data_IF_143988859820
#
_entry.id   IF_143988859820
#
_cell.length_a   1.000
_cell.length_b   1.000
_cell.length_c   1.000
_cell.angle_alpha   90.00
_cell.angle_beta   90.00
_cell.angle_gamma   90.00
#
_symmetry.space_group_name_H-M   'P 1'
#
loop_
_entity.id
_entity.type
_entity.pdbx_description
1 polymer ?
#
# COMPACT_ATOMS: atom_id res chain seq x y z
N UNK A 1 -40.32 -61.45 34.15
CA UNK A 1 -41.58 -60.59 33.68
C UNK A 1 -40.73 -59.09 34.04
N UNK A 2 -39.49 -58.67 33.17
CA UNK A 2 -39.19 -57.72 33.42
C UNK A 2 -38.66 -57.41 32.34
N UNK A 3 -39.28 -56.42 31.60
CA UNK A 3 -38.96 -55.61 30.43
C UNK A 3 -38.04 -54.94 30.22
N UNK A 4 -36.47 -54.84 30.17
CA UNK A 4 -35.54 -54.52 30.01
C UNK A 4 -35.67 -53.74 28.49
N UNK A 5 -36.17 -52.36 28.53
CA UNK A 5 -35.92 -50.69 27.65
C UNK A 5 -34.99 -50.53 27.64
N UNK A 6 -34.59 -51.24 26.07
CA UNK A 6 -32.97 -50.52 25.98
C UNK A 6 -33.17 -48.82 25.30
N UNK A 7 -32.83 -47.94 25.64
CA UNK A 7 -32.44 -46.20 25.42
C UNK A 7 -31.72 -46.46 24.44
N UNK A 8 -31.98 -46.31 22.97
CA UNK A 8 -31.28 -46.08 22.35
C UNK A 8 -30.59 -44.61 21.92
N UNK A 9 -29.71 -44.02 22.35
CA UNK A 9 -29.35 -42.52 22.40
C UNK A 9 -28.81 -42.54 21.13
N UNK A 10 -29.55 -41.56 20.07
CA UNK A 10 -28.75 -41.53 18.78
C UNK A 10 -28.23 -40.14 18.93
N UNK A 11 -26.79 -40.31 18.85
CA UNK A 11 -25.94 -38.64 19.11
C UNK A 11 -26.32 -38.33 17.79
N UNK A 12 -27.12 -37.12 17.28
CA UNK A 12 -26.85 -36.57 16.27
C UNK A 12 -25.67 -35.42 16.42
N UNK A 13 -24.56 -36.04 15.38
CA UNK A 13 -23.48 -35.13 15.25
C UNK A 13 -24.00 -33.50 14.74
N UNK A 14 -24.29 -32.99 14.87
CA UNK A 14 -24.63 -31.59 14.20
C UNK A 14 -23.15 -30.49 13.85
N UNK A 15 -23.21 -30.67 12.27
CA UNK A 15 -21.99 -30.92 11.52
C UNK A 15 -22.40 -29.07 11.45
N UNK A 16 -21.53 -28.06 12.49
CA UNK A 16 -22.15 -26.88 12.02
C UNK A 16 -21.07 -26.43 10.45
N UNK A 17 -22.06 -25.69 9.66
CA UNK A 17 -21.12 -25.47 8.82
C UNK A 17 -20.02 -24.90 8.59
N UNK A 18 -19.19 -24.58 8.70
CA UNK A 18 -18.15 -23.84 8.86
C UNK A 18 -18.16 -23.09 7.70
N UNK A 19 -18.56 -21.08 7.92
CA UNK A 19 -19.00 -20.17 6.84
C UNK A 19 -16.98 -20.24 6.97
N UNK A 20 -16.80 -20.88 5.23
CA UNK A 20 -15.55 -20.69 4.72
C UNK A 20 -16.07 -19.13 4.28
N UNK A 21 -15.21 -18.17 4.31
CA UNK A 21 -15.03 -16.81 4.42
C UNK A 21 -14.19 -16.80 3.31
N UNK A 22 -15.27 -16.69 1.87
CA UNK A 22 -14.57 -16.55 0.46
C UNK A 22 -14.09 -14.92 0.58
N UNK A 23 -12.69 -14.60 0.03
CA UNK A 23 -11.90 -13.75 0.20
C UNK A 23 -13.30 -12.87 -1.06
N UNK A 24 -13.13 -12.08 -1.40
CA UNK A 24 -14.12 -11.12 -2.04
C UNK A 24 -12.98 -11.12 -3.47
N UNK A 25 -13.36 -10.82 -4.98
CA UNK A 25 -12.99 -10.86 -6.15
C UNK A 25 -11.88 -9.47 -5.57
N UNK A 26 -12.04 -8.43 -4.86
CA UNK A 26 -11.61 -7.50 -5.03
C UNK A 26 -10.54 -7.42 -4.23
N UNK A 27 -10.71 -8.33 -2.72
CA UNK A 27 -9.26 -8.46 -1.95
C UNK A 27 -8.27 -9.51 -2.98
N UNK A 28 -8.40 -10.24 -3.59
CA UNK A 28 -7.85 -11.41 -4.65
C UNK A 28 -6.90 -10.55 -5.19
N UNK A 29 -7.41 -9.20 -6.12
CA UNK A 29 -6.96 -8.45 -6.57
C UNK A 29 -5.78 -7.64 -6.14
N UNK A 30 -5.98 -7.04 -4.81
CA UNK A 30 -4.93 -6.32 -3.72
C UNK A 30 -3.88 -7.55 -3.74
N UNK A 31 -4.40 -8.52 -3.37
CA UNK A 31 -3.19 -9.47 -2.82
C UNK A 31 -2.37 -10.19 -4.17
N UNK A 32 -2.86 -9.91 -5.23
CA UNK A 32 -1.86 -10.76 -6.84
C UNK A 32 -1.40 -9.30 -7.10
N UNK A 33 -1.91 -8.09 -6.55
CA UNK A 33 -0.79 -6.89 -6.89
C UNK A 33 0.58 -7.06 -5.73
N UNK A 34 0.09 -7.04 -4.58
CA UNK A 34 0.89 -7.26 -3.27
C UNK A 34 2.19 -8.82 -3.82
N UNK A 35 1.49 -9.42 -4.01
CA UNK A 35 2.41 -10.78 -4.50
C UNK A 35 3.39 -10.59 -5.44
N UNK A 36 2.74 -9.52 -6.34
CA UNK A 36 3.82 -9.33 -7.96
C UNK A 36 5.05 -8.13 -7.10
N UNK A 37 4.68 -6.85 -6.50
CA UNK A 37 5.25 -6.28 -6.03
C UNK A 37 6.55 -6.95 -5.46
N UNK A 38 5.82 -7.30 -4.33
CA UNK A 38 7.00 -8.32 -3.40
C UNK A 38 8.30 -8.73 -4.55
N UNK A 39 8.58 -9.34 -5.73
CA UNK A 39 9.10 -9.93 -6.32
C UNK A 39 10.00 -9.18 -6.93
N UNK A 40 9.70 -7.48 -7.51
CA UNK A 40 10.46 -6.84 -7.42
C UNK A 40 11.24 -6.07 -6.50
N UNK A 41 12.62 -6.52 -7.15
CA UNK A 41 13.49 -5.32 -5.36
C UNK A 41 14.19 -4.10 -6.12
N UNK A 42 13.92 -4.00 -7.42
CA UNK A 42 14.01 -2.73 -7.71
C UNK A 42 13.39 -2.12 -8.70
N UNK A 43 12.90 -0.44 -8.66
CA UNK A 43 12.27 0.23 -9.63
C UNK A 43 12.55 1.34 -10.29
N UNK A 44 12.35 2.09 -11.39
CA UNK A 44 12.37 3.60 -11.46
C UNK A 44 11.01 4.06 -12.05
N UNK A 45 10.72 5.26 -11.82
CA UNK A 45 9.36 5.79 -12.14
C UNK A 45 9.28 7.10 -11.97
N UNK A 46 9.19 7.86 -13.22
CA UNK A 46 8.17 9.49 -12.83
C UNK A 46 7.18 9.66 -12.23
N UNK A 47 7.31 10.58 -11.37
CA UNK A 47 5.78 10.95 -10.61
C UNK A 47 5.57 12.17 -10.72
N UNK A 48 4.40 12.68 -10.69
CA UNK A 48 3.60 13.83 -10.69
C UNK A 48 3.20 14.29 -9.14
N UNK A 49 3.76 14.86 -8.21
CA UNK A 49 2.89 15.23 -7.03
C UNK A 49 1.67 16.71 -6.96
N UNK A 50 0.46 16.68 -6.58
CA UNK A 50 -0.27 17.63 -7.19
C UNK A 50 -0.62 17.90 -5.35
N UNK A 51 -0.45 18.98 -4.63
CA UNK A 51 -0.59 19.25 -3.32
C UNK A 51 -1.44 20.73 -3.43
N UNK A 52 -2.84 20.34 -2.47
CA UNK A 52 -3.57 21.72 -2.54
C UNK A 52 -3.45 22.32 -1.25
N UNK A 53 -3.12 23.87 -1.60
CA UNK A 53 -2.72 24.56 -0.31
C UNK A 53 -4.05 25.37 -0.03
N UNK A 54 -4.69 24.86 0.99
CA UNK A 54 -6.07 25.33 1.34
C UNK A 54 -5.85 26.98 1.69
N UNK A 55 -4.94 27.31 1.96
CA UNK A 55 -4.57 29.01 2.76
C UNK A 55 -4.62 29.74 1.04
N UNK A 56 -3.78 29.07 -0.08
CA UNK A 56 -3.96 30.00 -1.05
C UNK A 56 -5.38 29.77 -1.94
N UNK A 57 -5.66 28.99 -1.75
CA UNK A 57 -6.93 28.23 -2.92
C UNK A 57 -5.99 27.27 -3.95
N UNK A 58 -4.75 27.25 -4.02
CA UNK A 58 -4.20 27.02 -5.34
C UNK A 58 -3.43 25.34 -4.92
N UNK A 59 -3.26 24.30 -6.17
CA UNK A 59 -2.75 23.54 -6.42
C UNK A 59 -1.77 23.92 -7.09
N UNK A 60 -0.29 22.99 -6.10
CA UNK A 60 0.83 22.98 -6.89
C UNK A 60 0.74 21.87 -7.18
N UNK A 61 1.78 22.01 -8.17
CA UNK A 61 2.33 20.41 -9.61
C UNK A 61 4.01 20.26 -9.29
N UNK A 62 4.16 19.10 -8.62
CA UNK A 62 6.02 19.24 -9.18
C UNK A 62 6.17 17.79 -9.64
N UNK A 63 7.29 17.99 -10.69
CA UNK A 63 7.32 16.50 -11.01
C UNK A 63 8.64 15.63 -10.80
N UNK A 64 9.11 14.83 -10.94
CA UNK A 64 10.04 14.24 -10.29
C UNK A 64 10.49 13.02 -10.62
N UNK A 65 11.68 12.28 -10.55
CA UNK A 65 11.49 11.06 -10.27
C UNK A 65 11.86 9.90 -9.21
N UNK A 66 11.68 8.76 -8.89
CA UNK A 66 11.61 7.95 -8.02
C UNK A 66 12.53 6.63 -8.44
N UNK A 67 13.87 6.34 -7.68
CA UNK A 67 14.34 4.97 -7.57
C UNK A 67 14.03 4.60 -6.69
N UNK A 68 14.07 3.26 -6.34
CA UNK A 68 14.40 1.93 -5.17
C UNK A 68 14.90 1.35 -5.38
N UNK A 69 15.01 0.50 -4.05
CA UNK A 69 16.37 -1.05 -4.50
C UNK A 69 16.12 -1.14 -2.86
N UNK A 70 15.08 -2.40 -2.51
CA UNK A 70 14.33 -2.85 -1.45
C UNK A 70 15.67 -3.94 -1.06
N UNK A 71 15.25 -3.87 0.62
CA UNK A 71 15.00 -3.17 1.28
C UNK A 71 15.28 -1.91 1.88
N UNK A 72 14.18 -1.11 1.70
CA UNK A 72 14.32 0.81 2.51
C UNK A 72 15.05 1.09 1.87
N UNK A 73 15.66 0.98 0.26
CA UNK A 73 16.88 2.17 -0.06
C UNK A 73 16.02 2.73 -0.98
N UNK A 74 15.82 4.27 -0.92
CA UNK A 74 14.91 4.62 -1.97
C UNK A 74 15.78 6.40 -2.43
N UNK A 75 15.92 6.70 -3.54
CA UNK A 75 16.13 7.89 -4.11
C UNK A 75 14.65 8.85 -4.61
N UNK A 76 14.58 10.32 -4.30
CA UNK A 76 13.73 10.81 -5.00
C UNK A 76 14.51 11.92 -5.47
N UNK A 77 13.89 12.27 -6.04
CA UNK A 77 14.65 13.37 -6.93
C UNK A 77 13.45 14.32 -7.62
N UNK A 78 13.08 15.95 -6.40
CA UNK A 78 11.92 16.64 -6.69
C UNK A 78 12.78 17.71 -7.99
N UNK A 79 11.66 17.91 -8.74
CA UNK A 79 12.42 19.53 -9.93
C UNK A 79 11.28 20.32 -9.45
N UNK A 80 12.37 21.18 -10.06
CA UNK A 80 11.19 23.15 -10.07
C UNK A 80 10.06 23.12 -9.67
N UNK A 81 9.19 23.71 -9.12
CA UNK A 81 9.92 25.08 -8.33
C UNK A 81 11.01 24.74 -6.77
N UNK A 82 10.33 23.19 -6.71
CA UNK A 82 10.37 23.09 -5.01
C UNK A 82 11.65 21.55 -5.36
N UNK A 83 12.83 22.23 -5.44
CA UNK A 83 14.20 21.12 -5.81
C UNK A 83 14.76 20.49 -4.58
N UNK A 84 14.09 19.32 -4.22
CA UNK A 84 14.79 18.54 -3.18
C UNK A 84 15.26 17.00 -3.47
N UNK A 85 16.23 16.92 -2.88
CA UNK A 85 16.30 15.37 -2.91
C UNK A 85 15.73 14.64 -1.57
N UNK A 86 15.49 13.62 -1.66
CA UNK A 86 15.72 12.36 -0.70
C UNK A 86 15.78 11.18 -0.52
N UNK A 87 16.91 10.74 0.31
CA UNK A 87 17.81 9.74 0.09
C UNK A 87 17.61 8.85 1.78
N UNK A 88 16.91 7.65 1.08
CA UNK A 88 17.43 6.59 2.23
C UNK A 88 18.04 5.35 2.18
N UNK A 89 19.28 4.67 3.02
CA UNK A 89 19.76 3.72 2.95
C UNK A 89 19.23 2.44 3.75
N UNK A 90 17.93 2.37 4.72
CA UNK A 90 16.76 2.04 4.86
C UNK A 90 16.84 1.85 6.18
N UNK A 91 17.92 2.89 6.98
CA UNK A 91 18.04 3.30 8.48
C UNK A 91 17.51 4.93 8.77
N UNK A 92 18.61 5.64 7.41
CA UNK A 92 18.17 7.14 7.56
C UNK A 92 17.69 7.42 6.60
N UNK A 93 16.98 8.40 6.72
CA UNK A 93 16.56 9.32 5.47
C UNK A 93 16.98 10.97 5.67
N UNK A 94 17.80 11.15 4.38
CA UNK A 94 18.41 12.47 4.09
C UNK A 94 17.41 13.18 3.39
N UNK A 95 17.35 14.65 3.35
CA UNK A 95 16.50 15.80 3.22
C UNK A 95 17.68 16.57 2.12
N UNK A 96 18.04 16.79 1.30
CA UNK A 96 19.01 17.58 0.87
C UNK A 96 18.16 19.02 -0.25
N UNK A 97 18.27 20.25 0.59
CA UNK A 97 18.01 21.04 -0.59
C UNK A 97 19.02 21.87 -1.36
N UNK A 98 19.24 22.05 -2.49
CA UNK A 98 20.30 22.42 -2.89
C UNK A 98 20.20 23.81 -2.88
N UNK A 99 19.28 24.73 -2.86
CA UNK A 99 19.40 25.85 -2.96
C UNK A 99 19.70 26.76 -1.55
N UNK A 100 19.27 25.90 -0.23
CA UNK A 100 20.10 26.53 0.78
C UNK A 100 21.90 25.30 1.10
N UNK A 101 21.77 24.76 0.37
CA UNK A 101 23.30 23.59 0.85
C UNK A 101 23.35 23.29 2.03
N UNK A 102 21.53 22.57 2.42
CA UNK A 102 21.41 22.23 3.36
C UNK A 102 20.79 20.63 3.59
N UNK A 103 21.43 19.65 4.24
CA UNK A 103 20.85 18.38 4.37
C UNK A 103 20.76 18.11 6.03
N UNK A 104 19.41 17.37 6.05
CA UNK A 104 19.05 17.03 7.24
C UNK A 104 18.60 15.59 7.14
N UNK A 105 19.03 15.09 8.41
CA UNK A 105 19.26 14.01 8.88
C UNK A 105 17.90 13.50 9.56
N UNK A 106 17.49 12.59 9.30
CA UNK A 106 16.36 11.75 10.22
C UNK A 106 16.18 10.17 10.06
N UNK A 107 16.12 9.70 11.48
CA UNK A 107 15.88 7.90 11.26
C UNK A 107 14.73 7.66 10.34
N UNK A 108 14.67 6.57 9.82
CA UNK A 108 13.71 6.28 8.84
C UNK A 108 12.72 5.65 9.49
N UNK A 109 12.84 5.40 10.78
CA UNK A 109 11.58 4.87 11.81
C UNK A 109 10.55 6.16 12.46
N UNK A 110 11.51 7.07 12.32
CA UNK A 110 10.35 8.60 12.64
C UNK A 110 9.66 8.90 11.09
N UNK A 111 9.66 8.46 10.20
CA UNK A 111 8.74 8.57 8.92
C UNK A 111 7.81 7.20 8.76
N UNK A 112 8.43 5.85 9.23
CA UNK A 112 7.79 5.03 8.80
C UNK A 112 6.82 4.93 9.90
N UNK A 113 6.24 5.63 11.04
CA UNK A 113 5.24 5.31 12.31
C UNK A 113 3.78 5.75 11.54
N UNK A 114 4.07 5.90 10.37
CA UNK A 114 2.45 6.31 9.26
C UNK A 114 2.90 5.11 8.53
N UNK A 115 1.86 4.40 8.08
CA UNK A 115 1.35 3.70 6.76
C UNK A 115 0.95 4.29 5.42
N UNK A 116 1.98 4.61 5.15
CA UNK A 116 2.42 5.60 4.37
C UNK A 116 2.61 4.87 2.93
N UNK A 117 2.38 5.20 1.57
CA UNK A 117 2.50 4.50 0.53
C UNK A 117 4.37 4.67 0.39
N UNK A 118 5.11 5.36 0.70
CA UNK A 118 6.28 5.09 1.11
C UNK A 118 6.98 3.75 1.54
N UNK A 119 6.25 3.07 3.06
CA UNK A 119 6.89 2.06 2.96
C UNK A 119 6.65 0.88 2.23
N UNK A 120 4.89 1.12 1.72
CA UNK A 120 5.07 -0.21 0.80
C UNK A 120 6.08 -0.42 -1.01
N UNK A 121 6.27 1.16 -1.24
CA UNK A 121 7.38 1.46 -1.92
C UNK A 121 8.85 0.93 -1.63
N UNK A 122 8.94 1.23 -0.42
CA UNK A 122 10.05 0.52 0.11
C UNK A 122 10.43 -0.85 0.46
N UNK A 123 9.16 -1.60 0.32
CA UNK A 123 9.21 -2.99 0.39
C UNK A 123 9.17 -3.09 2.13
N UNK A 124 8.46 -2.32 2.37
CA UNK A 124 8.66 -2.41 4.24
C UNK A 124 7.21 -2.72 4.47
N UNK A 125 6.18 -2.40 4.02
CA UNK A 125 4.94 -2.30 4.42
C UNK A 125 3.99 -3.48 3.62
N UNK A 126 2.76 -4.01 4.18
CA UNK A 126 1.93 -4.54 3.21
C UNK A 126 0.78 -3.90 2.92
N UNK A 127 0.14 -3.56 1.76
CA UNK A 127 -0.97 -3.35 1.39
C UNK A 127 -2.18 -3.56 1.89
N UNK A 128 -2.40 -4.77 2.37
CA UNK A 128 -3.38 -5.62 2.92
C UNK A 128 -3.26 -5.57 4.73
N UNK A 129 -2.87 -5.24 4.91
CA UNK A 129 -2.38 -4.42 6.63
C UNK A 129 -2.99 -3.10 6.53
N UNK A 130 -2.34 -2.10 5.95
CA UNK A 130 -2.97 -0.73 5.83
C UNK A 130 -4.04 -0.53 5.38
N UNK A 131 -4.37 -0.72 4.40
CA UNK A 131 -5.72 -0.52 3.73
C UNK A 131 -6.65 -1.15 3.62
N UNK A 132 -7.97 -0.72 3.52
CA UNK A 132 -8.78 -1.53 2.69
C UNK A 132 -9.26 -1.73 1.50
N UNK A 133 -9.77 -2.69 0.76
CA UNK A 133 -10.32 -2.48 -0.50
C UNK A 133 -11.51 -1.67 -0.51
N UNK A 134 -11.83 -0.53 -1.61
CA UNK A 134 -13.11 0.51 -1.46
C UNK A 134 -13.95 0.25 -2.85
N UNK A 135 -12.70 -0.45 -4.10
CA UNK A 135 -13.42 -0.60 -5.28
C UNK A 135 -12.33 -1.39 -6.12
N UNK A 136 -12.58 -2.54 -7.30
CA UNK A 136 -11.90 -2.38 -8.35
C UNK A 136 -12.66 -2.45 -9.30
N UNK A 137 -12.30 -1.53 -10.24
CA UNK A 137 -12.47 -1.56 -11.67
C UNK A 137 -11.47 -1.84 -13.11
N UNK A 138 -12.00 -1.84 -14.17
CA UNK A 138 -11.02 -1.99 -14.99
C UNK A 138 -11.24 -1.34 -16.23
N UNK A 139 -9.97 -0.31 -16.76
CA UNK A 139 -10.15 0.35 -17.58
C UNK A 139 -8.65 -0.22 -18.07
N UNK A 140 -9.18 -0.11 -19.80
CA UNK A 140 -8.33 -0.95 -20.63
C UNK A 140 -7.66 -2.29 -20.08
N UNK A 141 -6.65 -1.87 -20.45
CA UNK A 141 -5.59 -3.39 -20.08
C UNK A 141 -5.42 -3.49 -18.53
N UNK A 142 -5.64 -2.38 -17.54
CA UNK A 142 -5.57 -2.11 -16.45
C UNK A 142 -6.96 -2.38 -15.59
N UNK A 143 -6.36 -2.88 -14.27
CA UNK A 143 -7.16 -2.86 -12.86
C UNK A 143 -6.63 -1.72 -12.10
N UNK A 144 -7.78 -1.08 -11.60
CA UNK A 144 -7.68 0.14 -11.10
C UNK A 144 -8.23 -0.30 -9.62
N UNK A 145 -7.41 -0.34 -8.65
CA UNK A 145 -7.46 -0.45 -7.28
C UNK A 145 -7.75 0.44 -6.54
N UNK A 146 -8.69 0.96 -5.91
CA UNK A 146 -8.49 2.10 -5.11
C UNK A 146 -9.06 1.34 -3.47
N UNK A 147 -8.03 2.34 -2.80
CA UNK A 147 -7.71 1.83 -1.17
C UNK A 147 -8.06 3.34 -0.24
N UNK A 148 -8.96 2.25 0.90
CA UNK A 148 -8.87 3.56 1.88
C UNK A 148 -8.26 3.45 2.45
N UNK A 149 -7.04 3.94 3.22
CA UNK A 149 -6.61 3.47 5.01
C UNK A 149 -7.46 3.10 6.32
N UNK A 150 -6.92 2.06 6.47
CA UNK A 150 -7.28 1.47 8.05
C UNK A 150 -7.56 2.53 9.25
N UNK A 151 -6.32 3.12 9.31
CA UNK A 151 -6.16 4.34 9.94
C UNK A 151 -6.94 5.46 9.48
N UNK A 152 -7.16 6.37 9.92
CA UNK A 152 -7.45 7.56 9.80
C UNK A 152 -6.71 8.85 9.63
N UNK A 153 -5.66 8.65 10.12
CA UNK A 153 -4.66 9.63 11.16
C UNK A 153 -3.20 10.51 9.95
N UNK A 154 -3.60 9.70 8.96
CA UNK A 154 -2.48 10.17 7.90
C UNK A 154 -2.29 10.85 6.92
N UNK A 155 -3.12 11.93 6.87
CA UNK A 155 -3.02 12.82 5.60
C UNK A 155 -3.72 12.04 4.46
N UNK A 156 -3.72 10.93 4.42
CA UNK A 156 -4.02 9.99 3.00
C UNK A 156 -5.13 9.53 3.08
N UNK A 157 -6.26 10.38 1.91
CA UNK A 157 -7.40 10.00 2.16
C UNK A 157 -7.46 8.96 1.15
N UNK A 158 -6.78 8.49 0.25
CA UNK A 158 -7.39 7.41 -0.92
C UNK A 158 -6.17 7.05 -1.78
N UNK A 159 -5.43 6.00 -1.97
CA UNK A 159 -4.59 5.39 -2.84
C UNK A 159 -5.53 4.76 -4.01
N UNK A 160 -4.59 5.01 -5.47
CA UNK A 160 -5.63 4.50 -6.54
C UNK A 160 -4.41 3.97 -6.83
N UNK A 161 -4.28 2.45 -6.95
CA UNK A 161 -3.33 1.62 -7.80
C UNK A 161 -3.43 1.06 -8.97
N UNK A 162 -3.20 1.52 -10.35
CA UNK A 162 -2.79 1.05 -11.37
C UNK A 162 -2.26 0.01 -11.90
N UNK A 163 -2.30 -1.43 -12.27
CA UNK A 163 -1.94 -2.60 -12.21
C UNK A 163 -2.73 -3.01 -13.63
N UNK A 164 -1.25 -3.99 -14.24
CA UNK A 164 -1.69 -4.54 -15.55
C UNK A 164 -2.68 -5.66 -15.54
N UNK A 165 -3.72 -6.19 -15.66
CA UNK A 165 -4.82 -6.80 -15.56
C UNK A 165 -4.49 -8.87 -15.44
N UNK A 166 -3.34 -8.87 -16.60
CA UNK A 166 -2.84 -10.21 -16.67
C UNK A 166 -1.82 -10.47 -15.71
N UNK A 167 -0.71 -9.27 -15.49
CA UNK A 167 0.24 -9.89 -14.36
C UNK A 167 0.05 -8.93 -13.34
N UNK A 168 -0.62 -8.38 -12.87
CA UNK A 168 -0.67 -7.71 -11.42
C UNK A 168 0.03 -6.76 -11.34
N UNK A 169 1.16 -6.48 -12.60
CA UNK A 169 2.58 -5.48 -12.27
C UNK A 169 1.96 -4.02 -12.25
N UNK A 170 2.21 -3.20 -11.56
CA UNK A 170 1.91 -1.92 -10.89
C UNK A 170 2.28 -0.99 -12.13
N UNK A 171 1.59 -0.44 -13.03
CA UNK A 171 2.34 0.63 -13.76
C UNK A 171 2.41 1.91 -13.53
#
# INVERSE_FOLDING_TARGET
MNLLRKFLILFTLLALPGTLFSETSEQQALDAIQRQYEKVSTFEADFTQRSYVKMMNQTQSVKGTVKIKKPGKMKWVYGAPDTQILISDGKNLWLYVPEEEQATKVPVESIYSSNTPALFLAGKGKLTRSFNVESVSQENQNILVTLVPKNEDQGLARLILHADKKNYQIT
#
